data_IF_255294408165
#
_entry.id   IF_255294408165
#
_cell.length_a   1.000
_cell.length_b   1.000
_cell.length_c   1.000
_cell.angle_alpha   90.00
_cell.angle_beta   90.00
_cell.angle_gamma   90.00
#
_symmetry.space_group_name_H-M   'P 1'
#
loop_
_entity.id
_entity.type
_entity.pdbx_description
1 polymer ?
#
# COMPACT_ATOMS: atom_id res chain seq x y z
N UNK A 1 16.63 -4.47 -5.56
CA UNK A 1 17.00 -5.29 -6.97
C UNK A 1 16.84 -6.72 -6.88
N UNK A 2 17.08 -7.28 -6.12
CA UNK A 2 17.00 -9.04 -6.20
C UNK A 2 15.34 -9.48 -5.79
N UNK A 3 14.66 -8.71 -5.85
CA UNK A 3 12.70 -9.58 -5.48
C UNK A 3 12.60 -8.59 -6.75
N UNK A 4 12.95 -7.80 -7.19
CA UNK A 4 12.40 -7.29 -8.81
C UNK A 4 12.47 -8.16 -9.57
N UNK A 5 13.91 -8.14 -9.77
CA UNK A 5 14.17 -9.22 -10.76
C UNK A 5 13.82 -10.76 -10.56
N UNK A 6 13.33 -11.42 -9.57
CA UNK A 6 12.42 -12.56 -9.07
C UNK A 6 11.53 -12.97 -9.28
N UNK A 7 10.51 -11.23 -9.57
CA UNK A 7 9.29 -11.52 -9.74
C UNK A 7 9.51 -11.46 -11.58
N UNK A 8 10.54 -10.64 -12.49
CA UNK A 8 10.54 -11.18 -13.16
C UNK A 8 10.61 -12.05 -14.08
N UNK A 9 11.59 -12.89 -13.44
CA UNK A 9 11.85 -14.26 -14.09
C UNK A 9 10.94 -15.36 -13.79
N UNK A 10 9.74 -15.12 -12.88
CA UNK A 10 8.53 -16.15 -11.90
C UNK A 10 7.58 -15.62 -12.88
N UNK A 11 7.24 -14.44 -13.11
CA UNK A 11 5.80 -14.16 -14.13
C UNK A 11 6.34 -14.27 -15.75
N UNK A 12 7.65 -13.62 -15.98
CA UNK A 12 7.66 -13.60 -17.27
C UNK A 12 7.61 -12.55 -17.84
N UNK A 13 7.03 -11.17 -16.98
CA UNK A 13 6.74 -9.98 -17.54
C UNK A 13 7.95 -9.02 -17.40
N UNK A 14 7.96 -7.99 -18.01
CA UNK A 14 9.06 -6.64 -17.62
C UNK A 14 7.74 -5.94 -16.62
N UNK A 15 8.54 -5.50 -15.76
CA UNK A 15 7.86 -4.68 -14.48
C UNK A 15 7.23 -3.55 -15.05
N UNK A 16 6.22 -2.70 -15.26
CA UNK A 16 5.93 -1.68 -15.52
C UNK A 16 6.30 -0.27 -14.38
N UNK A 17 5.93 0.80 -14.44
CA UNK A 17 6.71 1.42 -13.60
C UNK A 17 5.38 1.24 -11.91
N UNK A 18 4.25 0.65 -12.79
CA UNK A 18 3.10 0.35 -11.46
C UNK A 18 3.02 -1.06 -11.02
N UNK A 19 4.08 -1.93 -11.77
CA UNK A 19 4.06 -3.43 -11.32
C UNK A 19 5.73 -3.05 -10.11
N UNK A 20 6.54 -2.03 -10.50
CA UNK A 20 7.41 -1.71 -9.47
C UNK A 20 7.01 -0.93 -8.27
N UNK A 21 6.12 -0.21 -7.80
CA UNK A 21 5.36 0.48 -6.99
C UNK A 21 4.46 -0.39 -6.35
N UNK A 22 4.08 -1.67 -7.15
CA UNK A 22 3.41 -2.79 -5.93
C UNK A 22 4.56 -3.09 -5.26
N UNK A 23 5.57 -4.18 -6.08
CA UNK A 23 6.41 -4.18 -5.39
C UNK A 23 7.42 -3.36 -4.31
N UNK A 24 7.50 -2.04 -4.35
CA UNK A 24 8.33 -1.25 -3.76
C UNK A 24 6.85 -1.27 -2.26
N UNK A 25 5.95 -1.08 -2.43
CA UNK A 25 4.81 -1.07 -1.38
C UNK A 25 4.69 -1.94 -0.36
N UNK A 26 4.71 -3.31 -1.05
CA UNK A 26 4.98 -4.37 -0.38
C UNK A 26 5.91 -4.64 0.60
N UNK A 27 7.21 -3.97 0.28
CA UNK A 27 8.68 -4.39 0.78
C UNK A 27 8.76 -3.58 2.22
N UNK A 28 7.99 -1.90 1.92
CA UNK A 28 7.96 -1.02 2.86
C UNK A 28 6.92 -1.90 3.98
N UNK A 29 5.68 -2.44 3.55
CA UNK A 29 5.10 -2.67 4.65
C UNK A 29 5.93 -4.62 5.19
N UNK A 30 6.49 -4.89 4.35
CA UNK A 30 6.86 -6.02 5.31
C UNK A 30 8.24 -5.79 6.10
N UNK A 31 8.85 -4.41 5.98
CA UNK A 31 10.09 -3.89 7.32
C UNK A 31 9.21 -2.90 8.19
N UNK A 32 7.40 -2.75 7.82
CA UNK A 32 6.83 -2.30 9.07
C UNK A 32 6.73 -2.98 9.95
N UNK A 33 6.22 -4.24 8.83
CA UNK A 33 6.49 -5.24 10.03
C UNK A 33 7.22 -5.79 10.67
N UNK A 34 8.63 -5.65 10.45
CA UNK A 34 9.49 -6.11 11.27
C UNK A 34 10.03 -5.19 12.14
N UNK A 35 9.61 -3.37 12.03
CA UNK A 35 9.82 -2.58 12.89
C UNK A 35 9.30 -2.87 14.12
N UNK A 36 7.99 -3.55 13.98
CA UNK A 36 6.85 -3.46 14.96
C UNK A 36 7.18 -4.64 15.83
N UNK A 37 7.71 -5.99 15.03
CA UNK A 37 8.31 -7.28 15.79
C UNK A 37 9.56 -6.85 16.34
N UNK A 38 10.57 -5.99 15.88
CA UNK A 38 11.85 -5.51 16.82
C UNK A 38 11.96 -4.61 17.98
N UNK A 39 10.41 -3.34 17.84
CA UNK A 39 10.42 -2.67 18.71
C UNK A 39 9.45 -3.34 20.34
N UNK A 40 8.57 -4.42 19.57
CA UNK A 40 7.91 -5.54 20.93
C UNK A 40 9.00 -5.89 21.93
N UNK A 41 9.90 -6.73 20.78
CA UNK A 41 10.85 -7.55 21.26
C UNK A 41 12.23 -7.06 22.03
N UNK A 42 12.22 -5.36 22.30
CA UNK A 42 13.60 -4.23 22.69
C UNK A 42 14.38 -4.49 22.02
N UNK A 43 14.56 -4.37 20.68
CA UNK A 43 15.65 -4.81 19.33
C UNK A 43 15.96 -3.38 19.13
N UNK A 44 15.70 -2.61 19.19
CA UNK A 44 15.99 -1.11 18.94
C UNK A 44 16.84 -0.89 17.71
N UNK A 45 18.14 -1.98 18.02
CA UNK A 45 19.37 -1.92 16.98
C UNK A 45 18.59 -2.73 15.80
N UNK A 46 17.82 -3.70 15.61
CA UNK A 46 17.02 -3.95 14.71
C UNK A 46 16.09 -2.98 13.92
N UNK A 47 15.07 -2.23 15.11
CA UNK A 47 14.06 -1.55 14.31
C UNK A 47 14.78 -0.34 13.65
N UNK A 48 15.09 0.21 14.31
CA UNK A 48 16.99 1.59 13.48
C UNK A 48 17.22 1.30 11.83
N UNK A 49 17.20 -0.10 11.85
CA UNK A 49 18.02 -0.82 10.52
C UNK A 49 16.92 -0.79 9.41
N UNK A 50 15.76 -1.63 9.96
CA UNK A 50 14.01 -1.15 9.10
C UNK A 50 13.55 0.30 8.90
N UNK A 51 13.81 0.88 9.82
CA UNK A 51 13.73 2.08 9.63
C UNK A 51 14.58 3.30 8.85
N UNK A 52 15.90 2.91 8.82
CA UNK A 52 16.74 3.21 7.37
C UNK A 52 16.24 2.96 6.34
N UNK A 53 16.10 1.42 6.21
CA UNK A 53 15.53 0.68 5.06
C UNK A 53 14.53 1.38 4.13
N UNK A 54 13.04 1.43 5.09
CA UNK A 54 12.36 1.73 4.48
C UNK A 54 12.09 3.25 4.14
N UNK A 55 13.23 4.09 5.00
CA UNK A 55 13.51 5.82 4.35
C UNK A 55 14.02 5.57 2.66
N UNK A 56 15.36 4.58 3.06
CA UNK A 56 15.53 4.69 1.11
C UNK A 56 14.49 4.10 0.37
N UNK A 57 13.63 3.50 0.34
CA UNK A 57 12.57 2.57 -0.14
C UNK A 57 11.01 3.98 -0.37
N UNK A 58 11.03 4.85 0.11
CA UNK A 58 10.45 5.74 0.47
C UNK A 58 10.89 6.86 -0.89
N UNK A 59 12.23 7.22 -1.01
CA UNK A 59 12.73 8.16 -1.64
C UNK A 59 12.47 7.60 -3.07
N UNK A 60 12.17 6.64 -3.85
CA UNK A 60 11.11 5.73 -4.83
C UNK A 60 10.04 5.37 -4.95
N UNK A 61 9.36 5.97 -4.23
CA UNK A 61 7.58 6.21 -4.06
C UNK A 61 6.84 7.39 -3.94
N UNK A 62 6.09 7.70 -4.08
CA UNK A 62 5.17 8.99 -4.27
C UNK A 62 4.92 9.19 -3.03
N UNK A 63 4.49 10.28 -3.02
CA UNK A 63 4.22 10.66 -1.49
C UNK A 63 3.41 10.12 -0.63
N UNK A 64 3.11 8.91 0.57
CA UNK A 64 2.71 8.45 0.93
C UNK A 64 1.16 8.87 1.46
N UNK A 65 -0.34 8.32 1.43
CA UNK A 65 -1.01 9.41 2.19
C UNK A 65 -1.14 8.88 3.71
N UNK A 66 -1.81 10.13 4.20
CA UNK A 66 -1.97 10.02 6.09
C UNK A 66 -3.56 9.14 5.68
N UNK A 67 -3.99 8.65 6.93
CA UNK A 67 -5.15 7.83 6.89
C UNK A 67 -6.25 8.76 7.02
N UNK A 68 -6.27 10.39 7.38
CA UNK A 68 -7.36 11.02 6.80
C UNK A 68 -7.02 11.37 5.77
N UNK A 69 -6.19 11.57 4.45
CA UNK A 69 -6.35 11.75 2.80
C UNK A 69 -7.04 10.64 2.62
N UNK A 70 -6.41 9.04 2.77
CA UNK A 70 -7.01 7.84 2.92
C UNK A 70 -9.01 7.79 2.95
N UNK A 71 -9.08 8.28 4.19
CA UNK A 71 -10.79 8.17 4.26
C UNK A 71 -11.71 9.38 3.63
N UNK A 72 -10.52 10.70 3.17
CA UNK A 72 -11.29 11.68 2.39
C UNK A 72 -11.81 11.71 1.04
N UNK A 73 -10.58 10.78 0.88
CA UNK A 73 -10.47 10.34 -0.66
C UNK A 73 -11.63 9.05 -1.05
N UNK A 74 -12.02 7.81 0.19
CA UNK A 74 -12.58 6.76 0.21
C UNK A 74 -13.85 7.49 0.22
N UNK A 75 -14.64 8.54 0.69
CA UNK A 75 -15.93 9.41 0.95
C UNK A 75 -15.76 10.06 -0.40
N UNK A 76 -15.26 10.56 -0.92
CA UNK A 76 -15.20 11.42 -2.45
C UNK A 76 -15.75 10.01 -3.47
N UNK A 77 -15.18 8.84 -3.34
CA UNK A 77 -15.17 7.65 -4.19
C UNK A 77 -16.32 6.92 -4.22
N UNK A 78 -17.02 6.93 -2.93
CA UNK A 78 -18.48 6.60 -2.48
C UNK A 78 -19.49 7.18 -2.91
N UNK A 79 -19.55 8.52 -2.62
CA UNK A 79 -19.62 9.94 -3.16
C UNK A 79 -20.24 9.87 -4.73
N UNK A 80 -18.60 9.78 -5.33
CA UNK A 80 -19.61 9.80 -7.04
C UNK A 80 -19.43 8.64 -7.31
N UNK A 81 -19.11 7.22 -6.85
CA UNK A 81 -19.82 5.98 -7.01
C UNK A 81 -21.34 6.05 -6.92
N UNK A 82 -21.84 6.72 -6.07
CA UNK A 82 -23.40 6.52 -5.55
C UNK A 82 -23.28 4.73 -4.06
N UNK A 83 -22.33 4.55 -4.05
CA UNK A 83 -22.37 3.09 -3.99
C UNK A 83 -22.72 3.13 -2.63
N UNK A 84 -23.26 1.94 -2.01
CA UNK A 84 -23.75 1.84 -0.76
C UNK A 84 -24.22 0.00 -0.64
N UNK A 85 -23.50 -0.56 -1.33
CA UNK A 85 -23.46 -2.14 -0.84
C UNK A 85 -22.28 -2.70 -1.03
N UNK A 86 -21.67 -3.92 -0.59
CA UNK A 86 -20.16 -4.86 -1.37
C UNK A 86 -20.60 -4.97 -2.29
N UNK A 87 -21.60 -4.72 -3.07
CA UNK A 87 -21.78 -5.25 -4.63
C UNK A 87 -20.95 -4.17 -5.41
N UNK A 88 -21.05 -3.18 -4.88
CA UNK A 88 -20.50 -1.32 -5.11
C UNK A 88 -18.75 -1.91 -5.00
N UNK A 89 -18.30 -2.17 -4.52
CA UNK A 89 -16.79 -2.30 -3.82
C UNK A 89 -16.18 -2.04 -5.48
N UNK A 90 -16.68 -3.16 -6.26
CA UNK A 90 -15.54 -2.93 -7.49
C UNK A 90 -15.89 -1.29 -8.44
N UNK A 91 -16.80 -0.73 -8.21
CA UNK A 91 -17.01 0.43 -8.70
C UNK A 91 -16.08 1.80 -7.68
N UNK A 92 -15.91 1.63 -6.57
CA UNK A 92 -15.22 2.44 -5.34
C UNK A 92 -13.87 2.30 -5.52
N UNK A 93 -13.34 0.89 -5.72
CA UNK A 93 -11.69 0.24 -5.77
C UNK A 93 -11.93 0.57 -7.22
N UNK A 94 -12.74 0.94 -8.31
CA UNK A 94 -12.00 1.57 -9.53
C UNK A 94 -11.62 2.90 -9.81
N UNK A 95 -12.61 3.80 -8.88
CA UNK A 95 -12.27 4.91 -8.52
C UNK A 95 -10.69 5.36 -7.72
N UNK A 96 -10.45 4.81 -6.65
CA UNK A 96 -9.56 5.10 -5.65
C UNK A 96 -8.37 4.59 -5.98
N UNK A 97 -8.61 3.41 -6.87
CA UNK A 97 -7.01 2.34 -7.35
C UNK A 97 -6.32 3.59 -7.63
N UNK A 98 -6.32 4.57 -8.97
CA UNK A 98 -5.32 5.30 -9.39
C UNK A 98 -4.76 6.23 -8.78
N UNK A 99 -5.29 7.00 -7.55
CA UNK A 99 -5.37 7.47 -6.87
C UNK A 99 -4.39 7.09 -5.23
N UNK A 100 -4.73 6.13 -4.95
CA UNK A 100 -4.06 5.34 -4.18
C UNK A 100 -2.68 4.35 -4.03
N UNK A 101 -2.54 4.01 -5.52
CA UNK A 101 -1.84 3.05 -6.21
C UNK A 101 -0.42 3.63 -6.43
N UNK A 102 0.71 2.97 -5.18
CA UNK A 102 1.66 3.48 -4.55
C UNK A 102 1.93 4.61 -3.62
N UNK A 103 0.85 4.97 -3.08
CA UNK A 103 0.53 5.46 -2.10
C UNK A 103 0.11 5.46 -0.59
N UNK A 104 -0.75 4.36 -0.71
CA UNK A 104 -1.26 3.39 0.40
C UNK A 104 -1.54 1.94 -0.19
N UNK A 105 -1.82 1.38 0.92
CA UNK A 105 -1.70 0.10 1.13
C UNK A 105 -3.54 -0.58 0.31
N UNK A 106 -3.04 -0.85 -0.70
CA UNK A 106 -4.54 -1.61 -1.14
C UNK A 106 -5.21 -2.20 -0.57
N UNK A 107 -4.71 -3.26 0.60
CA UNK A 107 -5.24 -4.51 1.22
C UNK A 107 -5.59 -3.78 2.40
N UNK A 108 -5.12 -2.56 2.94
CA UNK A 108 -5.65 -1.93 4.28
C UNK A 108 -6.94 -0.53 3.58
N UNK A 109 -6.97 -0.29 2.17
CA UNK A 109 -7.95 0.73 1.80
C UNK A 109 -9.19 -0.62 1.46
N UNK A 110 -8.53 -1.04 0.42
CA UNK A 110 -9.81 -2.51 0.18
C UNK A 110 -11.03 -2.76 1.46
N UNK A 111 -10.01 -3.38 2.64
CA UNK A 111 -10.80 -3.30 4.06
C UNK A 111 -11.70 -1.96 4.67
N UNK A 112 -11.26 -0.95 4.45
CA UNK A 112 -11.86 -0.27 5.24
C UNK A 112 -13.28 0.34 4.27
N UNK A 113 -12.79 0.04 2.56
CA UNK A 113 -14.16 0.03 1.84
C UNK A 113 -15.06 -0.39 2.39
N UNK A 114 -14.65 -2.13 2.78
CA UNK A 114 -15.58 -2.75 3.25
C UNK A 114 -15.99 -2.48 4.25
N UNK A 115 -15.68 -2.27 4.94
CA UNK A 115 -16.15 -1.86 6.24
C UNK A 115 -17.35 -0.58 6.42
N UNK A 116 -17.23 0.52 5.44
CA UNK A 116 -18.09 1.51 5.14
C UNK A 116 -19.49 1.32 4.49
N UNK A 117 -19.23 0.36 3.45
CA UNK A 117 -20.18 -0.86 2.81
C UNK A 117 -21.00 -1.45 3.19
N UNK A 118 -20.45 -1.97 4.39
CA UNK A 118 -21.50 -3.31 4.92
C UNK A 118 -21.37 -4.67 4.58
#
# INVERSE_FOLDING_TARGET
LAAIKQREVDEKITLNDDDVLVVLTKMVKQRRDSVAQYEAAGRQDLADVEHAEISVLAEFMPQPLTEEEISELMDEAIAATGAATMQDMGKVMGVLKPQIQGRADMGIVSKLVKTKLG
#
